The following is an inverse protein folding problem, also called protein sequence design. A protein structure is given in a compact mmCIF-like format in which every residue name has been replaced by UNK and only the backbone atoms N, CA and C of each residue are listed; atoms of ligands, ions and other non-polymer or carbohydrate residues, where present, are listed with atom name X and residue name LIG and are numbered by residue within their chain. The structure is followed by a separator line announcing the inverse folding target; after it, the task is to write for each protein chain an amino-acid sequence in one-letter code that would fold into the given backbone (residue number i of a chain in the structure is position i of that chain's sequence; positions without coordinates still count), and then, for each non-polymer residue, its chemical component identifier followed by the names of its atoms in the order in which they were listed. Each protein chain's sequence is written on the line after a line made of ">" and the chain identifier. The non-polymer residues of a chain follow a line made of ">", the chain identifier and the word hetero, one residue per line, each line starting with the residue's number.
data_IF_301303693532
#
_entry.id   IF_301303693532
#
_cell.length_a   1.000
_cell.length_b   1.000
_cell.length_c   1.000
_cell.angle_alpha   90.00
_cell.angle_beta   90.00
_cell.angle_gamma   90.00
#
_symmetry.space_group_name_H-M   'P 1'
#
loop_
_entity.id
_entity.type
_entity.pdbx_description
1 polymer ?
#
# COMPACT_ATOMS: atom_id res chain seq x y z
N UNK A 1 -15.05 27.32 33.89
CA UNK A 1 -15.14 26.63 33.93
C UNK A 1 -14.71 27.08 33.13
N UNK A 2 -14.66 26.50 33.36
CA UNK A 2 -14.63 26.16 32.62
C UNK A 2 -13.86 25.42 31.77
N UNK A 3 -14.01 25.64 31.86
CA UNK A 3 -13.93 25.41 30.41
C UNK A 3 -13.11 24.98 29.91
N UNK A 4 -13.49 24.86 30.42
CA UNK A 4 -12.89 24.03 29.69
C UNK A 4 -12.46 23.99 28.42
N UNK A 5 -12.35 23.68 29.02
CA UNK A 5 -12.29 23.27 28.11
C UNK A 5 -11.90 22.85 27.62
N UNK A 6 -11.92 23.28 26.81
CA UNK A 6 -11.34 22.89 26.46
C UNK A 6 -10.99 22.33 25.78
N UNK A 7 -10.88 22.22 25.77
CA UNK A 7 -10.23 21.89 25.17
C UNK A 7 -10.02 21.53 23.79
N UNK A 8 -10.20 21.59 24.25
CA UNK A 8 -9.87 21.18 23.56
C UNK A 8 -9.42 21.01 22.80
N UNK A 9 -9.27 20.72 22.58
CA UNK A 9 -9.09 20.01 22.03
C UNK A 9 -8.77 19.70 21.54
N UNK A 10 -8.84 19.61 21.40
CA UNK A 10 -7.99 19.14 20.98
C UNK A 10 -7.78 18.92 20.30
N UNK A 11 -7.74 19.18 20.28
CA UNK A 11 -7.26 18.06 19.51
C UNK A 11 -7.36 17.98 18.60
N UNK A 12 -6.82 18.31 19.18
CA UNK A 12 -7.12 17.96 18.07
C UNK A 12 -6.69 17.84 17.27
N UNK A 13 -6.58 17.40 17.70
CA UNK A 13 -6.51 17.51 17.16
C UNK A 13 -5.98 16.66 16.49
N UNK A 14 -5.83 16.68 16.43
CA UNK A 14 -5.60 16.69 15.76
C UNK A 14 -5.10 16.53 15.61
N UNK A 15 -5.01 16.21 14.97
CA UNK A 15 -5.23 15.53 14.50
C UNK A 15 -4.92 15.77 13.57
N UNK A 16 -4.34 15.29 13.83
CA UNK A 16 -3.77 15.27 13.12
C UNK A 16 -3.86 14.83 12.71
N UNK A 17 -3.93 14.11 12.26
CA UNK A 17 -3.79 13.58 11.69
C UNK A 17 -3.51 13.57 10.69
N UNK A 18 -3.18 13.52 10.78
CA UNK A 18 -3.22 13.27 10.20
C UNK A 18 -2.22 13.01 9.61
N UNK A 19 -2.11 13.24 9.18
CA UNK A 19 -1.55 13.00 8.53
C UNK A 19 -1.39 12.64 8.13
N UNK A 20 -1.37 11.83 8.16
CA UNK A 20 -0.86 11.74 7.58
C UNK A 20 -0.39 11.16 7.04
N UNK A 21 -0.26 10.77 6.67
CA UNK A 21 0.01 10.43 6.10
C UNK A 21 0.70 9.75 5.22
N UNK A 22 0.65 9.69 4.88
CA UNK A 22 0.30 9.28 4.13
C UNK A 22 1.42 8.81 3.63
N UNK A 23 2.32 9.27 3.02
CA UNK A 23 3.10 8.70 2.55
C UNK A 23 3.66 8.18 3.38
N UNK A 24 3.53 7.90 4.20
CA UNK A 24 3.80 6.94 4.36
C UNK A 24 3.56 5.61 3.93
N UNK A 25 3.53 5.55 2.99
CA UNK A 25 3.49 4.56 2.53
C UNK A 25 3.97 3.34 2.92
N UNK A 26 5.29 3.37 2.16
CA UNK A 26 5.78 2.29 2.25
C UNK A 26 7.17 2.58 3.38
N UNK A 27 7.14 3.40 4.69
CA UNK A 27 7.61 3.46 5.55
C UNK A 27 7.85 2.70 7.37
N UNK A 28 8.50 1.30 6.68
CA UNK A 28 7.94 0.32 7.71
C UNK A 28 8.97 -0.35 7.94
N UNK A 29 9.91 -0.40 9.13
CA UNK A 29 11.07 -1.04 9.36
C UNK A 29 11.52 -2.33 9.06
N UNK A 30 12.40 -2.93 8.07
CA UNK A 30 12.34 -4.71 8.01
C UNK A 30 11.63 -4.85 8.42
N UNK A 31 12.33 -4.99 9.79
CA UNK A 31 11.51 -6.48 10.72
C UNK A 31 10.46 -6.20 10.87
N UNK A 32 10.14 -5.35 10.48
CA UNK A 32 7.91 -5.23 10.72
C UNK A 32 7.65 -6.13 9.12
N UNK A 33 8.31 -6.31 8.18
CA UNK A 33 8.21 -6.28 6.70
C UNK A 33 7.68 -7.87 6.80
N UNK A 34 6.30 -8.27 6.03
CA UNK A 34 5.61 -9.41 5.97
C UNK A 34 6.56 -10.13 4.66
N UNK A 35 6.20 -11.85 5.30
CA UNK A 35 7.68 -12.09 4.17
C UNK A 35 6.88 -12.09 2.97
N UNK A 36 7.33 -12.50 2.10
CA UNK A 36 7.17 -12.44 0.24
C UNK A 36 5.99 -13.72 -0.18
N UNK A 37 6.22 -14.59 0.63
CA UNK A 37 5.04 -15.48 0.74
C UNK A 37 3.84 -15.26 1.08
N UNK A 38 3.73 -13.84 2.25
CA UNK A 38 2.44 -13.28 2.38
C UNK A 38 2.20 -12.68 1.22
N UNK A 39 2.70 -11.70 0.28
CA UNK A 39 2.58 -11.27 -0.73
C UNK A 39 2.04 -12.27 -1.73
N UNK A 40 2.77 -12.97 -1.88
CA UNK A 40 2.62 -14.30 -3.43
C UNK A 40 1.23 -15.04 -2.57
N UNK A 41 0.66 -15.01 -1.13
CA UNK A 41 -0.60 -15.29 -0.80
C UNK A 41 -1.90 -14.61 -1.28
N UNK A 42 -1.53 -13.44 -1.03
CA UNK A 42 -2.28 -11.85 -1.12
C UNK A 42 -2.72 -12.11 -2.73
N UNK A 43 -1.80 -11.99 -3.02
CA UNK A 43 -1.84 -11.20 -4.63
C UNK A 43 -2.62 -12.95 -5.08
N UNK A 44 -2.60 -14.02 -5.06
CA UNK A 44 -3.35 -15.71 -5.43
C UNK A 44 -4.51 -15.21 -4.88
N UNK A 45 -4.97 -14.77 -3.82
CA UNK A 45 -6.38 -14.14 -3.46
C UNK A 45 -7.36 -13.12 -3.77
N UNK A 46 -6.61 -12.79 -5.14
CA UNK A 46 -6.60 -11.86 -5.36
C UNK A 46 -7.11 -12.41 -6.92
N UNK A 47 -6.71 -13.54 -7.18
CA UNK A 47 -6.75 -13.72 -8.83
C UNK A 47 -5.59 -13.44 -9.80
N UNK A 48 -4.57 -13.03 -8.83
CA UNK A 48 -3.47 -12.15 -10.06
C UNK A 48 -2.60 -13.30 -10.10
N UNK A 49 -1.82 -13.33 -11.32
CA UNK A 49 -0.58 -14.08 -12.29
C UNK A 49 0.68 -13.30 -12.03
N UNK A 50 1.62 -13.88 -10.52
CA UNK A 50 2.48 -13.30 -10.46
C UNK A 50 3.49 -13.58 -11.21
N UNK A 51 4.83 -12.83 -11.85
CA UNK A 51 5.75 -12.80 -13.08
C UNK A 51 6.74 -12.67 -11.66
N UNK A 52 6.49 -12.05 -11.04
CA UNK A 52 7.86 -11.40 -9.68
C UNK A 52 7.82 -10.55 -8.85
N UNK A 53 8.45 -11.09 -7.98
CA UNK A 53 7.52 -9.32 -6.50
C UNK A 53 9.63 -8.65 -6.31
N UNK A 54 9.25 -7.64 -6.34
CA UNK A 54 10.96 -6.87 -5.72
C UNK A 54 10.59 -6.01 -5.23
N UNK A 55 11.21 -5.60 -4.57
CA UNK A 55 11.43 -4.33 -3.72
C UNK A 55 12.27 -2.98 -4.48
N UNK A 56 10.92 -1.97 -3.98
CA UNK A 56 11.12 -1.04 -4.70
C UNK A 56 11.04 0.16 -3.61
N UNK A 57 11.84 1.30 -3.49
CA UNK A 57 11.62 2.27 -2.53
C UNK A 57 11.18 1.60 -1.25
N UNK A 58 11.23 0.91 -0.38
CA UNK A 58 10.60 0.50 0.76
C UNK A 58 9.17 -0.02 0.41
N UNK A 59 8.69 -0.44 -0.68
CA UNK A 59 7.23 -1.21 -0.68
C UNK A 59 7.90 -2.27 -2.16
N UNK A 60 7.20 -3.55 -1.25
CA UNK A 60 6.80 -4.49 -2.45
C UNK A 60 6.30 -4.17 -3.51
N UNK A 61 7.03 -4.45 -4.61
CA UNK A 61 6.04 -4.40 -6.44
C UNK A 61 6.29 -5.91 -6.79
N UNK A 62 4.86 -5.71 -7.16
CA UNK A 62 4.24 -6.82 -7.88
C UNK A 62 4.21 -6.81 -9.65
N UNK A 63 4.91 -7.77 -10.02
CA UNK A 63 4.60 -7.30 -11.43
C UNK A 63 4.04 -8.47 -11.77
N UNK A 64 2.84 -8.88 -12.77
CA UNK A 64 2.31 -9.58 -13.32
C UNK A 64 0.77 -9.13 -13.89
N UNK A 65 -0.53 -10.08 -13.72
CA UNK A 65 -1.16 -9.87 -14.24
C UNK A 65 -2.35 -10.17 -13.67
N UNK A 66 -3.42 -9.26 -13.74
CA UNK A 66 -4.95 -9.43 -13.41
C UNK A 66 -5.54 -10.42 -13.65
N UNK A 67 -6.51 -11.02 -13.30
CA UNK A 67 -7.84 -12.09 -13.59
C UNK A 67 -8.11 -11.89 -15.00
N UNK A 68 -8.20 -10.84 -15.55
CA UNK A 68 -8.43 -10.68 -16.87
C UNK A 68 -7.38 -10.59 -17.60
N UNK A 69 -6.17 -11.00 -16.85
CA UNK A 69 -4.54 -10.91 -17.95
C UNK A 69 -3.99 -9.43 -18.34
N UNK A 70 -5.06 -8.32 -17.40
CA UNK A 70 -3.98 -7.43 -17.93
C UNK A 70 -2.70 -7.27 -17.59
N UNK A 71 -1.63 -6.95 -17.85
CA UNK A 71 -0.39 -6.62 -17.25
C UNK A 71 -0.73 -5.55 -16.03
N UNK A 72 0.41 -5.46 -15.18
CA UNK A 72 -0.23 -4.73 -14.57
C UNK A 72 1.61 -4.76 -12.98
N UNK A 73 1.69 -3.58 -12.62
CA UNK A 73 2.85 -2.99 -11.21
C UNK A 73 1.87 -3.14 -10.34
N UNK A 74 2.19 -3.72 -8.83
CA UNK A 74 1.08 -3.53 -8.08
C UNK A 74 1.89 -3.08 -7.05
N UNK A 75 2.32 -2.16 -5.98
CA UNK A 75 2.86 -1.21 -5.26
C UNK A 75 2.21 -1.80 -3.84
N UNK A 76 2.85 -2.40 -2.75
CA UNK A 76 2.41 -2.49 -1.88
C UNK A 76 2.83 -2.38 -0.44
N UNK A 77 2.20 -2.37 0.38
CA UNK A 77 3.04 -1.58 2.11
C UNK A 77 3.72 -2.99 2.43
N UNK A 78 5.02 -2.91 2.39
CA UNK A 78 5.06 -4.44 3.44
C UNK A 78 5.04 -4.51 4.40
N UNK A 79 4.52 -4.01 5.11
CA UNK A 79 4.20 -4.19 6.79
C UNK A 79 2.70 -5.22 6.78
N UNK A 80 1.50 -4.15 5.83
CA UNK A 80 0.33 -4.57 6.13
C UNK A 80 -0.43 -5.16 4.85
N UNK A 81 0.23 -4.96 3.76
CA UNK A 81 0.32 -5.48 2.30
C UNK A 81 -0.99 -4.97 2.00
N UNK A 82 -1.09 -3.74 2.28
CA UNK A 82 -2.13 -3.08 2.15
C UNK A 82 -1.86 -2.70 0.19
N UNK A 83 -2.34 -2.25 -0.61
CA UNK A 83 -2.36 -2.05 -1.58
C UNK A 83 -2.75 -0.55 -2.10
N UNK A 84 -1.48 0.08 -2.80
CA UNK A 84 -1.24 1.33 -2.63
C UNK A 84 -1.35 1.72 -3.82
N UNK A 85 -0.88 1.43 -4.88
CA UNK A 85 -1.13 1.64 -6.66
C UNK A 85 -1.43 0.16 -6.92
N UNK A 86 -2.01 0.96 -8.24
CA UNK A 86 -2.28 -0.52 -9.27
C UNK A 86 -2.08 0.56 -10.40
N UNK A 87 -0.85 0.21 -11.52
CA UNK A 87 -0.63 0.62 -11.87
C UNK A 87 -0.50 -0.73 -13.80
N UNK A 88 -1.63 -0.09 -14.71
CA UNK A 88 -1.54 -1.16 -15.80
C UNK A 88 -1.01 -0.60 -17.34
N UNK A 89 0.14 -1.42 -17.44
CA UNK A 89 0.68 -0.88 -18.61
C UNK A 89 0.02 -1.53 -19.87
N UNK A 90 -0.65 -1.79 -20.10
CA UNK A 90 -1.26 -1.99 -21.18
C UNK A 90 -1.33 -0.94 -22.39
N UNK A 91 -1.50 0.20 -21.94
CA UNK A 91 -1.47 0.94 -22.15
C UNK A 91 -1.67 0.67 -23.67
N UNK A 92 -1.22 1.64 -24.03
CA UNK A 92 -0.95 1.56 -25.58
C UNK A 92 -1.89 0.50 -26.35
N UNK A 93 -1.48 -0.47 -26.03
CA UNK A 93 -1.77 -1.37 -26.82
C UNK A 93 -3.14 -1.19 -26.95
N UNK A 94 -3.60 -0.49 -26.81
CA UNK A 94 -5.41 -0.43 -26.92
C UNK A 94 -4.85 -0.06 -28.02
N UNK A 95 -4.76 0.06 -28.58
CA UNK A 95 -5.09 0.72 -29.70
C UNK A 95 -5.17 0.50 -30.61
#
# INVERSE_FOLDING_TARGET
>A
MRNLLKMTVLIAGLGLGAAVHADDDCNVPVADWQPKEAVLKMAADQGWTVRRVKVDDGCYEIEGSDKAGRDMEVTVNPGTLKIIEIDYEDDGRTL
#
